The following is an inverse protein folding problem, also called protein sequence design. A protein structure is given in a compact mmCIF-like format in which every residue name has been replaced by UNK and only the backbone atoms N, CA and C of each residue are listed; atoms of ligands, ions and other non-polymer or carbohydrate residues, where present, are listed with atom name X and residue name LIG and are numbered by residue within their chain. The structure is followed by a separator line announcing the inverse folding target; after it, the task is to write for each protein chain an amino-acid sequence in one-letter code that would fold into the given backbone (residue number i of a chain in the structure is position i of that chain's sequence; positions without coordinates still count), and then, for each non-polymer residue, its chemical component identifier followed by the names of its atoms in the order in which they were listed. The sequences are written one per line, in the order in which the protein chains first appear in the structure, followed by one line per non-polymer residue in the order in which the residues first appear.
data_IF_343007369539
#
_entry.id   IF_343007369539
#
_cell.length_a   1.000
_cell.length_b   1.000
_cell.length_c   1.000
_cell.angle_alpha   90.00
_cell.angle_beta   90.00
_cell.angle_gamma   90.00
#
_symmetry.space_group_name_H-M   'P 1'
#
loop_
_entity.id
_entity.type
_entity.pdbx_description
1 polymer ?
#
# COMPACT_ATOMS: atom_id res chain seq x y z
N UNK A 1 -24.57 12.01 -9.59
CA UNK A 1 -25.15 11.84 -8.39
C UNK A 1 -25.53 13.71 -8.02
N UNK A 2 -27.09 13.87 -8.02
CA UNK A 2 -27.55 14.79 -7.73
C UNK A 2 -27.31 15.52 -6.12
N UNK A 3 -27.69 16.69 -5.54
CA UNK A 3 -27.55 17.31 -4.59
C UNK A 3 -28.44 16.39 -3.63
N UNK A 4 -29.24 15.85 -3.43
CA UNK A 4 -30.57 15.30 -2.77
C UNK A 4 -29.88 13.74 -2.67
N UNK A 5 -30.07 13.10 -3.70
CA UNK A 5 -29.13 12.18 -3.74
C UNK A 5 -27.69 11.99 -2.91
N UNK A 6 -27.19 12.86 -3.05
CA UNK A 6 -25.73 13.34 -2.42
C UNK A 6 -25.55 13.40 -0.79
N UNK A 7 -27.12 13.85 -0.13
CA UNK A 7 -27.13 13.91 1.17
C UNK A 7 -28.03 12.72 1.36
N UNK A 8 -28.56 12.21 0.77
CA UNK A 8 -29.02 10.58 1.34
C UNK A 8 -27.88 9.69 1.28
N UNK A 9 -27.03 9.93 0.20
CA UNK A 9 -25.60 8.75 0.15
C UNK A 9 -25.19 9.15 1.40
N UNK A 10 -24.90 10.25 1.98
CA UNK A 10 -23.96 10.69 3.28
C UNK A 10 -24.31 10.36 4.10
N UNK A 11 -25.87 10.34 4.35
CA UNK A 11 -26.92 9.44 5.37
C UNK A 11 -26.64 8.42 5.71
N UNK A 12 -26.76 7.79 4.53
CA UNK A 12 -26.38 6.25 4.36
C UNK A 12 -25.36 5.42 5.30
N UNK A 13 -23.89 6.60 4.45
CA UNK A 13 -22.89 6.60 4.95
C UNK A 13 -22.56 6.37 6.59
N UNK A 14 -23.27 7.26 6.89
CA UNK A 14 -23.36 7.03 8.82
C UNK A 14 -24.08 6.06 9.34
N UNK A 15 -25.06 5.32 8.48
CA UNK A 15 -26.20 4.23 9.22
C UNK A 15 -25.20 3.33 9.19
N UNK A 16 -24.72 3.15 8.14
CA UNK A 16 -23.15 2.11 7.71
C UNK A 16 -22.11 2.21 8.94
N UNK A 17 -21.91 3.04 10.29
CA UNK A 17 -20.95 3.11 10.69
C UNK A 17 -19.54 4.02 10.12
N UNK A 18 -19.80 4.83 8.95
CA UNK A 18 -18.96 5.92 8.28
C UNK A 18 -18.90 6.99 8.91
N UNK A 19 -18.57 7.76 10.35
CA UNK A 19 -18.86 9.22 10.80
C UNK A 19 -17.67 9.95 9.19
N UNK A 20 -16.58 9.31 9.50
CA UNK A 20 -15.47 10.27 8.61
C UNK A 20 -16.13 11.08 6.73
N UNK A 21 -15.34 11.87 6.82
CA UNK A 21 -15.67 12.18 5.29
C UNK A 21 -15.32 11.28 4.47
N UNK A 22 -16.13 11.23 3.18
CA UNK A 22 -16.05 10.35 2.02
C UNK A 22 -16.21 11.49 1.17
N UNK A 23 -15.44 11.56 0.02
CA UNK A 23 -15.87 12.16 -0.99
C UNK A 23 -16.16 10.94 -2.84
N UNK A 24 -17.58 11.20 -2.60
CA UNK A 24 -18.12 10.69 -3.97
C UNK A 24 -16.99 10.61 -5.23
N UNK A 25 -15.96 9.78 -5.53
CA UNK A 25 -14.99 9.95 -7.10
C UNK A 25 -15.58 9.46 -7.86
N UNK A 26 -16.52 8.21 -8.44
CA UNK A 26 -17.15 8.18 -9.64
C UNK A 26 -18.04 7.32 -8.96
N UNK A 27 -19.03 7.67 -9.56
CA UNK A 27 -21.10 7.21 -9.43
C UNK A 27 -21.33 6.40 -10.78
N UNK A 28 -21.43 4.63 -10.84
CA UNK A 28 -22.03 4.52 -12.06
C UNK A 28 -22.93 3.20 -11.61
N UNK A 29 -24.20 3.02 -12.22
CA UNK A 29 -24.74 1.95 -11.96
C UNK A 29 -23.47 0.26 -11.85
N UNK A 30 -22.80 0.31 -11.97
CA UNK A 30 -21.71 -1.22 -11.45
C UNK A 30 -20.74 -0.58 -10.09
N UNK A 31 -20.46 0.22 -10.05
CA UNK A 31 -20.09 0.54 -8.76
C UNK A 31 -20.13 2.32 -8.24
N UNK A 32 -19.98 2.54 -6.80
CA UNK A 32 -19.92 4.07 -6.35
C UNK A 32 -18.52 4.42 -5.36
N UNK A 33 -17.71 4.84 -5.77
CA UNK A 33 -16.75 4.94 -5.44
C UNK A 33 -16.59 6.02 -4.61
N UNK A 34 -16.01 5.86 -3.11
CA UNK A 34 -15.51 6.87 -2.54
C UNK A 34 -14.50 6.93 -1.34
N UNK A 35 -13.45 8.19 -1.60
CA UNK A 35 -12.36 8.40 -0.87
C UNK A 35 -12.17 9.48 0.07
N UNK A 36 -11.79 9.13 1.23
CA UNK A 36 -11.25 9.55 2.62
C UNK A 36 -10.32 11.15 2.24
N UNK A 37 -9.94 10.96 0.69
CA UNK A 37 -8.92 11.75 0.51
C UNK A 37 -9.44 13.32 -0.44
N UNK A 38 -9.34 14.34 -0.15
CA UNK A 38 -9.63 15.57 -0.50
C UNK A 38 -9.56 15.49 -2.37
N UNK A 39 -10.06 16.10 -3.22
CA UNK A 39 -9.68 16.36 -4.64
C UNK A 39 -8.32 17.24 -4.64
N UNK A 40 -7.77 16.68 -5.89
CA UNK A 40 -6.32 16.79 -6.43
C UNK A 40 -5.21 16.30 -5.23
N UNK A 41 -5.24 15.59 -4.66
CA UNK A 41 -4.33 14.67 -3.70
C UNK A 41 -4.14 13.39 -3.79
N UNK A 42 -4.78 12.84 -4.98
CA UNK A 42 -3.99 11.72 -5.77
C UNK A 42 -3.10 12.19 -6.93
N UNK A 43 -3.60 13.23 -7.25
CA UNK A 43 -2.15 14.07 -8.73
C UNK A 43 -1.39 14.50 -7.84
N UNK A 44 -1.32 15.16 -6.74
CA UNK A 44 -0.42 15.49 -6.22
C UNK A 44 0.91 14.39 -4.98
N UNK A 45 0.26 13.59 -4.86
CA UNK A 45 0.86 12.33 -4.48
C UNK A 45 1.68 11.42 -5.51
N UNK A 46 1.06 11.31 -6.80
CA UNK A 46 1.85 10.50 -7.93
C UNK A 46 3.04 11.84 -8.22
N UNK A 47 2.50 12.97 -8.57
CA UNK A 47 3.35 13.91 -8.59
C UNK A 47 4.82 14.06 -7.76
N UNK A 48 4.56 13.20 -7.01
CA UNK A 48 5.58 13.35 -5.53
C UNK A 48 6.16 11.87 -5.46
N UNK A 49 5.42 10.96 -6.17
CA UNK A 49 6.16 9.58 -6.10
C UNK A 49 6.79 9.69 -7.42
N UNK A 50 6.49 10.60 -8.42
CA UNK A 50 7.65 10.21 -9.91
C UNK A 50 8.52 11.19 -9.68
N UNK A 51 8.78 11.98 -8.74
CA UNK A 51 10.17 12.89 -8.00
C UNK A 51 11.22 11.37 -6.99
N UNK A 52 10.44 10.25 -7.22
CA UNK A 52 11.33 9.84 -6.12
C UNK A 52 11.75 8.45 -6.93
N UNK A 53 12.42 8.42 -7.96
CA UNK A 53 13.03 6.92 -8.54
C UNK A 53 13.70 6.40 -7.73
N UNK A 54 14.56 7.00 -6.82
CA UNK A 54 15.08 5.77 -5.83
C UNK A 54 14.73 5.26 -4.78
N UNK A 55 13.46 5.47 -4.74
CA UNK A 55 12.03 4.68 -4.21
C UNK A 55 11.98 3.39 -4.53
N UNK A 56 12.00 3.28 -5.79
CA UNK A 56 11.64 2.25 -6.68
C UNK A 56 12.96 0.94 -7.62
N UNK A 57 14.27 1.56 -7.16
CA UNK A 57 15.40 1.14 -7.44
C UNK A 57 15.45 0.17 -6.19
N UNK A 58 15.23 -1.10 -6.81
CA UNK A 58 14.57 -2.42 -5.76
C UNK A 58 16.42 -2.61 -5.62
N UNK A 59 17.30 -2.47 -6.20
CA UNK A 59 18.88 -2.98 -6.03
C UNK A 59 19.35 -1.86 -5.71
N UNK A 60 19.18 -0.56 -4.78
CA UNK A 60 19.42 0.62 -4.06
C UNK A 60 18.85 0.21 -2.44
N UNK A 61 17.43 0.19 -2.52
CA UNK A 61 16.80 -0.48 -1.41
C UNK A 61 17.31 -1.62 -0.82
N UNK A 62 17.60 -2.31 -1.47
CA UNK A 62 18.18 -3.80 -1.05
C UNK A 62 19.87 -3.82 -0.72
N UNK A 63 20.60 -2.97 -0.67
CA UNK A 63 21.63 -2.69 -0.66
C UNK A 63 21.50 -2.06 0.56
N UNK A 64 20.76 -0.93 0.73
CA UNK A 64 20.24 0.10 2.49
C UNK A 64 20.05 -1.00 3.33
N UNK A 65 19.62 -2.04 3.19
CA UNK A 65 18.26 -2.96 3.72
C UNK A 65 19.19 -4.00 3.96
N UNK A 66 20.50 -4.29 3.46
CA UNK A 66 21.48 -5.15 3.72
C UNK A 66 22.59 -4.64 4.83
N UNK A 67 22.93 -3.20 4.33
CA UNK A 67 24.11 -2.53 5.38
C UNK A 67 23.21 -2.34 6.63
N UNK A 68 21.67 -1.91 6.81
CA UNK A 68 21.37 -2.02 8.18
C UNK A 68 21.18 -3.66 8.87
N UNK A 69 20.51 -4.77 8.00
CA UNK A 69 20.25 -5.91 8.60
C UNK A 69 21.92 -6.30 8.90
N UNK A 70 23.23 -6.04 8.37
CA UNK A 70 24.51 -6.59 8.54
C UNK A 70 25.04 -6.10 9.54
N UNK A 71 24.86 -4.83 10.48
CA UNK A 71 25.21 -3.90 11.55
C UNK A 71 23.86 -4.36 12.14
N UNK A 72 22.79 -4.78 12.57
CA UNK A 72 21.87 -5.14 13.57
C UNK A 72 21.27 -6.55 13.04
N UNK A 73 21.96 -7.74 12.69
CA UNK A 73 21.42 -8.88 12.72
C UNK A 73 20.23 -9.43 12.93
N UNK A 74 20.02 -9.09 14.18
CA UNK A 74 18.77 -9.84 15.36
C UNK A 74 17.67 -8.86 14.74
N UNK A 75 17.55 -7.97 14.01
CA UNK A 75 16.51 -6.78 13.42
C UNK A 75 16.37 -7.88 12.62
N UNK A 76 14.45 -7.32 12.41
CA UNK A 76 13.38 -8.20 11.39
C UNK A 76 14.13 -7.73 9.84
N UNK A 77 13.39 -8.76 9.06
CA UNK A 77 14.05 -8.51 7.16
C UNK A 77 13.11 -7.15 7.04
N UNK A 78 12.09 -6.96 7.39
CA UNK A 78 10.85 -6.20 6.79
C UNK A 78 11.17 -4.73 7.80
N UNK A 79 12.03 -4.79 8.69
CA UNK A 79 12.18 -3.81 9.62
C UNK A 79 13.55 -3.11 9.10
N UNK A 80 13.97 -4.19 8.18
CA UNK A 80 15.27 -3.20 7.37
C UNK A 80 15.23 -2.64 6.04
N UNK A 81 13.94 -3.45 5.74
CA UNK A 81 13.45 -2.99 3.90
C UNK A 81 12.77 -1.38 4.40
N UNK A 82 12.26 -1.51 5.73
CA UNK A 82 11.35 -0.33 6.27
C UNK A 82 12.34 0.61 6.49
N UNK A 83 13.09 0.50 7.33
CA UNK A 83 14.26 1.67 7.60
C UNK A 83 15.12 2.24 6.82
N UNK A 84 15.23 1.09 5.67
CA UNK A 84 16.07 1.45 3.82
C UNK A 84 14.97 2.29 3.35
N UNK A 85 13.48 2.34 3.27
CA UNK A 85 12.76 3.24 1.99
C UNK A 85 12.90 4.59 3.30
N UNK A 86 12.98 4.43 4.35
CA UNK A 86 12.52 6.17 5.32
C UNK A 86 14.01 6.15 5.20
N UNK A 87 14.85 6.16 4.87
CA UNK A 87 16.69 6.41 4.74
C UNK A 87 16.54 7.06 3.43
N UNK A 88 15.95 6.65 2.44
CA UNK A 88 15.85 7.38 0.95
C UNK A 88 14.92 8.11 0.99
N UNK A 89 13.60 8.11 1.52
CA UNK A 89 12.80 9.30 1.72
C UNK A 89 13.53 10.78 2.43
N UNK A 90 14.27 10.31 3.67
CA UNK A 90 14.67 11.60 4.65
C UNK A 90 15.82 12.23 3.60
N UNK A 91 16.67 11.26 2.44
CA UNK A 91 17.84 12.13 1.79
C UNK A 91 16.73 12.73 0.41
N UNK A 92 15.52 12.52 -0.17
CA UNK A 92 14.96 12.71 -0.66
C UNK A 92 14.83 14.61 -0.24
N UNK A 93 14.41 14.50 0.93
CA UNK A 93 14.28 15.87 1.92
C UNK A 93 15.02 16.68 1.94
N UNK A 94 16.30 16.35 2.33
CA UNK A 94 17.53 16.78 2.61
C UNK A 94 17.58 17.03 1.21
N UNK A 95 17.78 16.82 -0.36
CA UNK A 95 18.14 17.22 -1.37
C UNK A 95 16.88 18.02 -2.12
N UNK A 96 16.15 18.62 -1.48
CA UNK A 96 14.86 19.43 -2.15
C UNK A 96 14.13 19.07 -2.66
N UNK A 97 13.97 17.05 -3.14
CA UNK A 97 13.36 16.56 -4.23
C UNK A 97 11.86 16.81 -3.50
N UNK A 98 11.60 16.89 -2.57
CA UNK A 98 10.49 16.65 -2.07
C UNK A 98 9.80 17.46 -0.38
N UNK A 99 9.03 17.45 0.01
CA UNK A 99 9.16 18.57 1.32
C UNK A 99 9.01 17.22 1.93
N UNK A 100 9.03 18.29 3.34
CA UNK A 100 8.25 17.19 4.87
C UNK A 100 6.80 16.65 4.86
N UNK A 101 5.90 17.29 4.29
CA UNK A 101 4.47 17.14 4.02
C UNK A 101 4.29 15.84 3.44
N UNK A 102 4.54 16.11 1.82
CA UNK A 102 5.14 14.85 0.73
C UNK A 102 6.05 13.96 1.46
N UNK A 103 6.84 13.54 2.18
CA UNK A 103 7.80 12.82 2.45
C UNK A 103 6.08 11.95 3.95
N UNK A 104 5.14 12.46 4.53
CA UNK A 104 4.70 12.37 5.33
C UNK A 104 3.33 11.26 4.72
N UNK A 105 3.54 12.06 3.80
CA UNK A 105 2.26 11.41 2.99
C UNK A 105 2.98 9.76 2.31
N UNK A 106 3.75 9.82 2.03
CA UNK A 106 4.59 8.45 1.40
C UNK A 106 4.80 7.54 2.60
N UNK A 107 5.17 8.02 3.48
CA UNK A 107 5.96 7.13 4.86
C UNK A 107 4.00 6.74 4.98
N UNK A 108 3.00 7.52 5.67
CA UNK A 108 2.01 6.42 5.83
C UNK A 108 1.80 5.13 4.87
N UNK A 109 1.84 5.29 3.46
CA UNK A 109 1.74 4.11 2.72
C UNK A 109 3.33 3.10 3.23
N UNK A 110 3.98 3.23 2.86
CA UNK A 110 5.12 2.74 3.34
C UNK A 110 5.06 2.22 4.52
N UNK A 111 4.20 2.68 5.40
CA UNK A 111 3.76 1.78 6.79
C UNK A 111 3.11 0.63 6.63
N UNK A 112 2.07 1.22 5.62
CA UNK A 112 1.08 0.21 5.41
C UNK A 112 1.63 -0.85 4.96
N UNK A 113 2.19 -0.75 4.01
CA UNK A 113 3.11 -2.19 3.38
C UNK A 113 3.94 -2.81 4.00
N UNK A 114 4.83 -2.49 4.87
CA UNK A 114 5.32 -3.14 6.19
C UNK A 114 4.67 -3.84 6.79
N UNK A 115 3.11 -3.03 7.15
CA UNK A 115 2.30 -4.05 8.11
C UNK A 115 1.99 -5.27 7.31
N UNK A 116 1.55 -5.16 6.04
CA UNK A 116 1.30 -6.10 5.49
C UNK A 116 2.46 -7.22 5.03
N UNK A 117 3.05 -7.16 4.92
CA UNK A 117 4.40 -7.97 4.51
C UNK A 117 4.86 -8.70 5.96
N UNK A 118 4.45 -7.74 7.05
CA UNK A 118 5.22 -8.38 8.16
C UNK A 118 3.74 -9.25 8.47
N UNK A 119 2.77 -8.92 8.49
CA UNK A 119 1.46 -9.41 8.19
C UNK A 119 1.70 -10.84 7.73
N UNK A 120 2.50 -11.32 6.32
CA UNK A 120 2.34 -12.46 5.67
C UNK A 120 3.74 -13.21 6.23
N UNK A 121 4.81 -12.76 6.61
CA UNK A 121 5.89 -13.00 6.97
C UNK A 121 6.08 -13.25 8.65
N UNK A 122 5.03 -13.73 9.38
CA UNK A 122 4.39 -13.74 10.31
C UNK A 122 5.62 -14.53 11.42
N UNK A 123 6.39 -15.12 10.72
CA UNK A 123 7.91 -16.06 11.41
C UNK A 123 8.74 -14.69 11.86
N UNK A 124 8.15 -13.52 11.09
CA UNK A 124 9.42 -12.17 12.01
C UNK A 124 10.78 -12.49 11.62
N UNK A 125 10.98 -13.09 10.77
CA UNK A 125 12.71 -13.15 10.34
C UNK A 125 13.78 -12.26 11.01
N UNK A 126 14.69 -12.50 11.24
CA UNK A 126 16.23 -11.57 11.61
C UNK A 126 16.70 -11.59 10.30
N UNK A 127 16.97 -10.55 9.78
CA UNK A 127 18.43 -10.67 8.60
C UNK A 127 19.11 -11.77 9.03
N UNK A 128 20.00 -11.96 10.22
CA UNK A 128 20.97 -12.63 10.14
C UNK A 128 20.85 -14.22 10.58
N UNK A 129 19.43 -14.33 10.38
CA UNK A 129 19.24 -15.64 9.83
C UNK A 129 19.39 -16.63 8.63
N UNK A 130 20.30 -17.28 8.68
CA UNK A 130 21.04 -17.94 7.74
C UNK A 130 20.00 -19.35 7.17
N UNK A 131 19.75 -19.67 8.12
CA UNK A 131 18.49 -21.21 8.42
C UNK A 131 17.42 -21.08 7.81
N UNK A 132 16.82 -19.14 8.06
CA UNK A 132 15.19 -18.93 7.51
C UNK A 132 15.27 -19.47 5.95
N UNK A 133 14.07 -19.77 6.20
CA UNK A 133 13.82 -20.41 4.49
C UNK A 133 11.87 -19.59 4.65
N UNK A 134 11.44 -19.53 3.49
CA UNK A 134 10.30 -18.69 4.16
C UNK A 134 9.02 -20.11 3.57
N UNK A 135 7.84 -20.28 4.32
CA UNK A 135 7.17 -21.70 4.48
C UNK A 135 6.07 -21.28 3.21
N UNK A 136 5.50 -22.30 2.68
CA UNK A 136 4.62 -22.49 1.14
C UNK A 136 3.32 -21.58 2.27
N UNK A 137 3.29 -21.67 3.38
CA UNK A 137 2.19 -20.96 4.31
C UNK A 137 2.04 -19.49 4.14
N UNK A 138 3.09 -18.96 4.14
CA UNK A 138 3.71 -17.49 4.32
C UNK A 138 3.69 -16.59 2.62
N UNK A 139 4.02 -17.82 1.89
CA UNK A 139 3.94 -17.69 0.07
C UNK A 139 2.36 -17.44 -0.04
N UNK A 140 1.32 -17.58 0.38
CA UNK A 140 0.00 -18.02 0.77
C UNK A 140 -0.74 -16.80 0.92
N UNK A 141 -0.21 -16.59 2.16
CA UNK A 141 -1.01 -15.17 2.66
C UNK A 141 -0.18 -14.10 2.27
N UNK A 142 1.39 -13.97 1.41
CA UNK A 142 1.25 -13.16 0.21
C UNK A 142 0.57 -12.93 -0.51
N UNK A 143 0.58 -14.54 -1.20
CA UNK A 143 -0.41 -14.39 -2.60
C UNK A 143 -2.19 -13.63 -2.14
N UNK A 144 -2.24 -13.68 -1.31
CA UNK A 144 -3.69 -13.41 -0.53
C UNK A 144 -3.89 -12.10 -0.44
N UNK A 145 -2.54 -11.50 0.16
CA UNK A 145 -2.36 -9.91 0.15
C UNK A 145 -2.54 -9.54 -0.78
N UNK A 146 -1.47 -10.14 -1.95
CA UNK A 146 -1.09 -8.99 -3.44
C UNK A 146 -2.64 -9.49 -4.05
N UNK A 147 -3.87 -10.25 -4.11
CA UNK A 147 -4.54 -10.88 -5.01
C UNK A 147 -5.62 -9.48 -4.32
N UNK A 148 -5.83 -9.40 -3.26
CA UNK A 148 -6.70 -8.13 -2.36
C UNK A 148 -6.01 -6.56 -3.00
N UNK A 149 -4.68 -7.01 -4.17
CA UNK A 149 -3.92 -5.56 -4.48
C UNK A 149 -4.75 -6.04 -6.22
N UNK A 150 -5.33 -6.07 -6.28
CA UNK A 150 -5.67 -6.06 -8.20
C UNK A 150 -6.29 -4.73 -8.66
N UNK A 151 -5.58 -4.52 -10.08
CA UNK A 151 -5.53 -3.33 -10.55
C UNK A 151 -6.36 -2.77 -11.13
N UNK A 152 -7.64 -3.05 -11.10
CA UNK A 152 -9.01 -2.37 -12.18
C UNK A 152 -9.68 -1.44 -11.22
N UNK A 153 -9.71 -1.92 -9.60
CA UNK A 153 -10.79 -0.84 -8.77
C UNK A 153 -9.66 -1.24 -7.01
N UNK A 154 -9.73 0.07 -6.91
CA UNK A 154 -8.05 0.24 -5.86
C UNK A 154 -8.55 -0.28 -4.65
N UNK A 155 -8.78 -1.35 -4.03
CA UNK A 155 -7.29 -2.14 -2.97
C UNK A 155 -7.47 -1.80 -1.81
N UNK A 156 -7.84 -0.85 -1.42
CA UNK A 156 -8.36 -1.01 0.05
C UNK A 156 -10.04 -0.13 -0.21
N UNK A 157 -10.41 -1.22 -0.87
CA UNK A 157 -12.18 -1.32 -1.28
C UNK A 157 -12.66 -2.10 -0.26
N UNK A 158 -12.75 -1.07 1.07
CA UNK A 158 -13.90 -1.78 2.09
C UNK A 158 -15.06 -1.24 1.21
N UNK A 159 -15.52 -2.53 1.32
CA UNK A 159 -17.34 -2.68 0.77
C UNK A 159 -17.90 -2.13 2.01
N UNK A 160 -18.40 -1.25 1.78
CA UNK A 160 -19.10 -0.32 2.67
C UNK A 160 -21.11 -0.49 2.97
N UNK A 161 -21.20 -1.17 1.66
CA UNK A 161 -22.54 -1.86 1.28
C UNK A 161 -23.26 -1.28 0.07
N UNK A 162 -24.76 -1.86 -0.27
CA UNK A 162 -24.91 -1.09 -1.45
C UNK A 162 -26.06 -0.07 -1.38
N UNK A 163 -25.64 1.04 -1.83
CA UNK A 163 -26.58 2.17 -2.01
C UNK A 163 -27.60 2.48 -3.19
N UNK A 164 -28.74 2.22 -3.28
CA UNK A 164 -29.96 2.36 -3.94
C UNK A 164 -29.61 1.40 -5.18
N UNK A 165 -28.95 0.28 -5.40
CA UNK A 165 -28.94 -1.45 -5.96
C UNK A 165 -27.30 -0.75 -6.55
N UNK A 166 -26.31 -0.05 -6.43
CA UNK A 166 -24.65 0.08 -6.68
C UNK A 166 -24.18 -0.50 -5.33
N UNK A 167 -22.74 -1.11 -5.70
CA UNK A 167 -21.64 -1.48 -4.37
C UNK A 167 -21.51 -0.44 -4.31
N UNK A 168 -21.08 0.08 -2.71
CA UNK A 168 -20.34 1.09 -2.57
C UNK A 168 -18.84 0.90 -1.85
N UNK A 169 -17.60 1.36 -2.43
CA UNK A 169 -16.06 0.89 -2.50
C UNK A 169 -15.62 1.83 -2.02
N UNK A 170 -14.20 1.72 -0.93
CA UNK A 170 -13.02 2.67 -1.05
C UNK A 170 -12.35 2.63 -1.85
N UNK A 171 -12.29 3.77 -2.67
CA UNK A 171 -10.94 3.87 -3.86
C UNK A 171 -9.61 4.73 -2.75
N UNK A 172 -8.64 3.79 -2.98
CA UNK A 172 -7.23 4.29 -2.55
C UNK A 172 -6.40 4.85 -3.64
N UNK A 173 -6.19 5.86 -4.13
CA UNK A 173 -5.39 6.73 -5.05
C UNK A 173 -3.88 5.92 -5.11
N UNK A 174 -3.57 5.85 -3.64
CA UNK A 174 -1.99 5.17 -3.46
C UNK A 174 -1.90 3.69 -3.83
N UNK A 175 -2.78 2.72 -4.24
CA UNK A 175 -3.14 1.83 -4.49
C UNK A 175 -1.62 0.79 -5.52
N UNK A 176 -1.53 1.53 -6.86
CA UNK A 176 -0.44 1.25 -7.55
C UNK A 176 0.86 0.50 -6.86
N UNK A 177 1.20 2.20 -6.36
CA UNK A 177 2.63 2.39 -5.94
C UNK A 177 2.44 1.65 -4.22
N UNK A 178 1.45 1.42 -3.53
CA UNK A 178 1.46 -0.11 -2.77
C UNK A 178 1.55 -1.07 -3.04
N UNK A 179 1.52 -1.30 -3.84
CA UNK A 179 1.08 -2.88 -5.02
C UNK A 179 2.85 -2.60 -5.15
N UNK A 180 3.17 -2.38 -5.98
CA UNK A 180 5.45 -2.06 -6.10
C UNK A 180 5.86 -2.34 -4.81
N UNK A 181 5.28 -1.47 -3.89
CA UNK A 181 6.38 -1.39 -2.66
C UNK A 181 6.31 -2.65 -2.12
N UNK A 182 4.93 -3.21 -1.95
CA UNK A 182 4.46 -4.42 -1.61
C UNK A 182 5.77 -5.74 -2.10
N UNK A 183 5.83 -6.04 -3.69
CA UNK A 183 6.34 -6.89 -4.47
C UNK A 183 7.50 -6.14 -4.23
N UNK A 184 8.39 -5.06 -4.07
CA UNK A 184 9.85 -5.06 -3.99
C UNK A 184 9.97 -5.42 -2.53
N UNK A 185 9.52 -5.27 -1.12
CA UNK A 185 9.10 -5.69 0.23
C UNK A 185 9.34 -6.64 0.52
N UNK A 186 8.92 -7.67 -0.33
CA UNK A 186 9.00 -9.27 -0.79
C UNK A 186 9.98 -10.04 -1.35
N UNK A 187 10.29 -9.25 -2.37
CA UNK A 187 11.61 -9.61 -3.13
C UNK A 187 12.44 -9.55 -2.22
N UNK A 188 12.48 -8.22 -1.53
CA UNK A 188 14.09 -7.97 -0.63
C UNK A 188 14.11 -8.79 0.23
N UNK A 189 13.28 -9.21 1.17
CA UNK A 189 12.88 -9.89 2.59
C UNK A 189 13.47 -11.70 2.51
N UNK A 190 12.37 -12.08 1.06
CA UNK A 190 12.48 -13.56 0.81
C UNK A 190 13.70 -13.91 -0.07
N UNK A 191 14.15 -12.82 -0.71
CA UNK A 191 14.51 -13.50 -1.80
C UNK A 191 13.96 -14.22 -3.32
N UNK A 192 13.04 -14.30 -3.13
CA UNK A 192 11.87 -14.69 -4.02
C UNK A 192 10.93 -13.67 -4.97
N UNK A 193 11.28 -14.47 -5.71
CA UNK A 193 10.10 -13.34 -7.14
C UNK A 193 8.50 -13.18 -6.63
N UNK A 194 7.56 -12.29 -6.65
CA UNK A 194 6.23 -11.79 -6.79
C UNK A 194 5.75 -13.04 -7.58
N UNK A 195 4.97 -13.72 -6.79
CA UNK A 195 4.19 -14.91 -7.54
C UNK A 195 3.05 -14.19 -8.67
N UNK A 196 2.97 -14.40 -9.90
CA UNK A 196 2.16 -14.51 -10.57
C UNK A 196 0.84 -14.28 -10.24
N UNK A 197 -0.08 -13.19 -10.67
CA UNK A 197 -1.17 -13.57 -10.37
C UNK A 197 -2.07 -14.85 -10.18
N UNK A 198 -2.85 -15.27 -9.68
CA UNK A 198 -3.53 -16.43 -10.02
C UNK A 198 -4.86 -15.80 -11.32
N UNK A 199 -4.67 -15.93 -12.66
CA UNK A 199 -5.47 -16.03 -13.44
C UNK A 199 -6.71 -16.32 -12.61
N UNK A 200 -7.81 -15.45 -12.43
CA UNK A 200 -8.81 -15.89 -11.73
C UNK A 200 -9.61 -17.36 -12.61
N UNK A 201 -9.44 -18.12 -11.78
CA UNK A 201 -10.20 -19.35 -12.63
C UNK A 201 -11.78 -18.96 -12.63
N UNK A 202 -11.97 -18.66 -13.72
CA UNK A 202 -13.44 -18.79 -14.34
C UNK A 202 -14.48 -19.95 -14.33
#
# INVERSE_FOLDING_TARGET
MDAEELERFHRWLREQGIDEFRRVVRATPGAILVSKFPEGFAAHLHESIDRLDQLFDDEAVARDAAAIGGAEPTTARVQCWHRAVLGILQRAVEAGTVTARERAEVEAGVDSVAALVDTALWSGPAWGDAGWQTSAAEVTAFEDVLARMDESDGLFTRYYGTFEGAPVENHCPGAVVARRLLGQAWKICTGLEVPAHPVARS
#
